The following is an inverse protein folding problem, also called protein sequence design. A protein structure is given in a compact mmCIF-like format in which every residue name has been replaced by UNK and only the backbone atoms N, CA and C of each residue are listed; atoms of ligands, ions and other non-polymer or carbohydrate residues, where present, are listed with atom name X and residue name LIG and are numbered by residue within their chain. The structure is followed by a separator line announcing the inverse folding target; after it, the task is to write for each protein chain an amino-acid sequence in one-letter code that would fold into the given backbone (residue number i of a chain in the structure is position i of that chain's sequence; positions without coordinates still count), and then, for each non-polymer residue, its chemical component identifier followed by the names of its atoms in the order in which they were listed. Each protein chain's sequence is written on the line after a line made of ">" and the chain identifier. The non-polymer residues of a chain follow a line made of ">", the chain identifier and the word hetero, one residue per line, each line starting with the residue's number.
data_IF_384198051669
#
_entry.id   IF_384198051669
#
_cell.length_a   1.000
_cell.length_b   1.000
_cell.length_c   1.000
_cell.angle_alpha   90.00
_cell.angle_beta   90.00
_cell.angle_gamma   90.00
#
_symmetry.space_group_name_H-M   'P 1'
#
loop_
_entity.id
_entity.type
_entity.pdbx_description
1 polymer ?
#
# COMPACT_ATOMS: atom_id res chain seq x y z
N UNK A 1 5.05 19.09 16.19
CA UNK A 1 4.38 19.05 15.29
C UNK A 1 5.00 17.58 14.99
N UNK A 2 4.12 16.37 15.29
CA UNK A 2 4.39 15.09 14.94
C UNK A 2 4.86 14.73 13.46
N UNK A 3 5.48 13.94 12.72
CA UNK A 3 5.41 13.71 11.21
C UNK A 3 4.91 13.74 10.63
N UNK A 4 3.12 12.54 10.80
CA UNK A 4 2.03 12.82 10.59
C UNK A 4 1.61 14.41 10.16
N UNK A 5 1.54 14.68 11.04
CA UNK A 5 1.04 16.58 11.43
C UNK A 5 1.90 16.86 9.99
N UNK A 6 3.28 17.19 10.08
CA UNK A 6 3.95 17.55 8.72
C UNK A 6 3.64 17.57 7.17
N UNK A 7 3.53 15.89 7.40
CA UNK A 7 2.60 15.20 6.46
C UNK A 7 1.55 16.33 5.67
N UNK A 8 0.48 15.80 6.61
CA UNK A 8 -0.63 16.76 6.51
C UNK A 8 -0.33 18.25 5.93
N UNK A 9 0.50 18.91 6.44
CA UNK A 9 0.40 20.59 6.39
C UNK A 9 1.23 20.29 4.46
N UNK A 10 1.69 19.60 4.26
CA UNK A 10 2.48 19.29 3.07
C UNK A 10 1.22 18.75 2.34
N UNK A 11 0.41 17.82 2.45
CA UNK A 11 -0.61 17.35 1.75
C UNK A 11 -1.82 18.51 1.42
N UNK A 12 -2.05 19.21 2.65
CA UNK A 12 -2.88 20.79 2.19
C UNK A 12 -2.08 21.26 1.02
N UNK A 13 -0.77 21.77 0.55
CA UNK A 13 -0.16 22.12 -0.51
C UNK A 13 -0.22 21.14 -1.75
N UNK A 14 0.09 20.30 -1.71
CA UNK A 14 0.61 19.07 -2.89
C UNK A 14 -0.43 17.62 -2.64
N UNK A 15 -2.56 17.94 -2.83
CA UNK A 15 -2.50 16.55 -1.85
C UNK A 15 -2.66 15.34 -3.01
N UNK A 16 -2.34 15.63 -4.58
CA UNK A 16 -2.04 14.33 -4.87
C UNK A 16 -0.58 13.96 -5.26
N UNK A 17 0.10 14.34 -4.04
CA UNK A 17 1.56 14.00 -4.00
C UNK A 17 1.65 12.43 -3.02
N UNK A 18 1.75 11.49 -4.42
CA UNK A 18 1.86 9.93 -3.99
C UNK A 18 2.78 9.78 -2.81
N UNK A 19 3.66 10.38 -2.90
CA UNK A 19 5.13 9.92 -1.80
C UNK A 19 4.31 10.45 -0.28
N UNK A 20 4.02 11.61 -0.81
CA UNK A 20 3.04 12.02 1.19
C UNK A 20 2.32 11.14 1.17
N UNK A 21 1.61 10.78 0.51
CA UNK A 21 -0.16 9.81 0.51
C UNK A 21 0.43 8.65 1.08
N UNK A 22 1.29 8.16 0.38
CA UNK A 22 2.06 6.64 0.74
C UNK A 22 2.69 6.61 2.43
N UNK A 23 3.39 8.33 2.97
CA UNK A 23 4.41 8.51 3.44
C UNK A 23 3.51 8.75 4.84
N UNK A 24 1.83 9.20 4.93
CA UNK A 24 0.76 9.42 5.58
C UNK A 24 0.05 7.99 6.07
N UNK A 25 -0.16 7.04 4.75
CA UNK A 25 -0.08 5.94 5.28
C UNK A 25 0.78 4.94 6.01
N UNK A 26 1.73 5.19 5.98
CA UNK A 26 2.92 4.50 7.07
C UNK A 26 3.39 4.97 8.30
N UNK A 27 2.55 6.12 8.69
CA UNK A 27 2.64 6.73 10.21
C UNK A 27 1.01 6.30 10.50
N UNK A 28 0.04 6.05 9.59
CA UNK A 28 -1.21 5.87 10.48
C UNK A 28 -1.21 4.56 10.91
N UNK A 29 -0.25 3.18 9.92
CA UNK A 29 -0.11 2.09 10.62
C UNK A 29 0.56 2.10 11.52
N UNK A 30 1.65 2.72 12.07
CA UNK A 30 2.03 3.00 13.30
C UNK A 30 1.34 3.36 14.20
N UNK A 31 0.57 4.53 14.10
CA UNK A 31 -0.39 4.69 15.44
C UNK A 31 -1.56 3.82 15.51
N UNK A 32 -1.67 2.60 14.90
CA UNK A 32 -2.26 1.31 14.87
C UNK A 32 -3.94 1.86 13.98
N UNK A 33 -4.17 3.11 13.69
CA UNK A 33 -5.29 3.55 12.35
C UNK A 33 -4.80 2.39 11.47
N UNK A 34 -5.12 1.42 10.99
CA UNK A 34 -5.11 0.28 9.80
C UNK A 34 -6.40 0.68 8.97
N UNK A 35 -7.55 0.75 9.14
CA UNK A 35 -8.80 1.51 8.18
C UNK A 35 -7.80 2.57 7.67
N UNK A 36 -7.51 3.64 8.27
CA UNK A 36 -7.38 4.92 7.57
C UNK A 36 -6.06 4.53 6.38
N UNK A 37 -4.83 3.80 7.18
CA UNK A 37 -3.83 3.41 6.62
C UNK A 37 -4.25 2.43 4.78
N UNK A 38 -4.96 1.45 5.06
CA UNK A 38 -5.12 0.56 4.07
C UNK A 38 -6.13 1.55 3.03
N UNK A 39 -6.87 2.27 3.91
CA UNK A 39 -7.83 2.98 2.96
C UNK A 39 -6.69 4.05 1.59
N UNK A 40 -6.15 4.53 2.35
CA UNK A 40 -4.92 5.45 1.42
C UNK A 40 -4.37 4.87 0.54
N UNK A 41 -3.75 3.80 1.28
CA UNK A 41 -3.12 2.55 0.17
C UNK A 41 -3.92 1.80 -0.78
N UNK A 42 -5.02 1.51 -0.93
CA UNK A 42 -5.90 0.78 -1.68
C UNK A 42 -5.64 1.97 -2.78
N UNK A 43 -6.36 3.14 -2.43
CA UNK A 43 -6.49 4.57 -3.36
C UNK A 43 -5.07 4.56 -4.11
N UNK A 44 -4.33 4.68 -4.08
CA UNK A 44 -2.89 5.12 -4.20
C UNK A 44 -2.69 3.56 -5.40
N UNK A 45 -2.87 2.64 -4.90
CA UNK A 45 -2.66 1.44 -5.60
C UNK A 45 -3.25 1.60 -6.88
N UNK A 46 -4.39 1.35 -6.95
CA UNK A 46 -5.37 1.90 -8.14
C UNK A 46 -5.58 2.89 -8.83
N UNK A 47 -4.54 3.85 -8.22
CA UNK A 47 -5.12 5.41 -8.92
C UNK A 47 -4.06 5.19 -9.92
N UNK A 48 -5.15 5.64 -10.93
CA UNK A 48 -4.31 5.25 -12.46
C UNK A 48 -3.11 6.20 -12.87
N UNK A 49 -2.94 7.45 -12.36
CA UNK A 49 -1.81 8.43 -13.10
C UNK A 49 -0.31 8.09 -11.61
N UNK A 50 -0.83 7.26 -10.59
CA UNK A 50 0.01 6.58 -10.09
C UNK A 50 0.15 5.43 -9.75
N UNK A 51 -0.68 4.64 -9.72
CA UNK A 51 -0.29 3.00 -10.11
C UNK A 51 0.62 2.89 -9.24
N UNK A 52 0.62 3.10 -7.41
CA UNK A 52 1.97 2.78 -6.78
C UNK A 52 2.34 1.25 -6.06
N UNK A 53 3.24 0.89 -7.31
CA UNK A 53 3.49 -0.56 -7.09
C UNK A 53 3.47 -1.27 -5.28
N UNK A 54 4.51 -0.45 -4.94
CA UNK A 54 4.50 -0.75 -3.33
C UNK A 54 3.23 -0.72 -2.51
N UNK A 55 2.04 0.17 -2.61
CA UNK A 55 0.92 0.44 -1.90
C UNK A 55 0.36 -1.08 -2.01
N UNK A 56 -0.02 -1.79 -3.07
CA UNK A 56 -0.37 -3.12 -2.97
C UNK A 56 -0.22 -4.36 -1.89
N UNK A 57 1.78 -4.18 -1.65
CA UNK A 57 2.40 -4.38 -1.20
C UNK A 57 2.33 -4.36 0.27
N UNK A 58 2.57 -3.38 0.74
CA UNK A 58 1.76 -2.38 2.24
C UNK A 58 0.80 -3.08 2.45
N UNK A 59 -0.69 -2.45 1.50
CA UNK A 59 -1.96 -2.95 1.93
C UNK A 59 -2.17 -4.31 2.30
N UNK A 60 -1.67 -5.32 1.80
CA UNK A 60 -1.86 -6.91 1.93
C UNK A 60 -0.89 -6.96 3.33
N UNK A 61 0.30 -7.38 3.05
CA UNK A 61 0.61 -7.10 4.57
C UNK A 61 -0.30 -6.89 5.72
N UNK A 62 -0.68 -5.11 6.11
CA UNK A 62 -1.42 -4.66 6.64
C UNK A 62 -2.54 -5.72 7.03
N UNK A 63 -3.30 -6.03 5.79
CA UNK A 63 -4.74 -6.99 5.72
C UNK A 63 -4.00 -8.51 6.07
N UNK A 64 -3.13 -9.07 5.94
CA UNK A 64 -2.55 -10.30 6.34
C UNK A 64 -1.97 -10.14 8.12
N UNK A 65 -1.58 -9.10 8.60
CA UNK A 65 -1.20 -8.96 10.22
C UNK A 65 -2.36 -9.31 10.95
N UNK A 66 -3.91 -8.36 9.80
CA UNK A 66 -5.26 -8.10 10.13
C UNK A 66 -6.26 -9.61 10.25
N UNK A 67 -5.38 -10.65 9.80
CA UNK A 67 -6.30 -11.91 9.63
C UNK A 67 -7.53 -11.79 8.38
N UNK A 68 -7.69 -10.81 7.62
CA UNK A 68 -8.05 -10.33 6.42
C UNK A 68 -7.70 -11.22 5.21
N UNK A 69 -7.60 -12.26 5.25
CA UNK A 69 -6.45 -13.23 4.03
C UNK A 69 -6.82 -12.62 2.80
N UNK A 70 -8.14 -13.05 2.80
CA UNK A 70 -8.70 -13.31 1.18
C UNK A 70 -8.45 -11.90 0.51
N UNK A 71 -8.67 -10.70 1.72
CA UNK A 71 -8.80 -9.43 0.90
C UNK A 71 -6.80 -9.29 0.77
N UNK A 72 -6.26 -9.44 1.22
CA UNK A 72 -4.51 -9.63 1.30
C UNK A 72 -4.12 -9.94 -0.13
N UNK A 73 -4.82 -11.66 -0.10
CA UNK A 73 -4.77 -12.38 -1.60
C UNK A 73 -5.55 -11.52 -2.54
N UNK A 74 -6.18 -11.46 -2.77
CA UNK A 74 -6.68 -10.18 -3.96
C UNK A 74 -5.86 -8.98 -4.25
N UNK A 75 -5.62 -7.99 -3.09
CA UNK A 75 -4.52 -7.22 -3.84
C UNK A 75 -2.97 -7.54 -4.25
N UNK A 76 -2.59 -8.87 -3.74
CA UNK A 76 -1.12 -9.46 -4.19
C UNK A 76 -1.64 -9.73 -5.50
N UNK A 77 -2.92 -9.76 -5.61
CA UNK A 77 -2.91 -10.57 -7.41
C UNK A 77 -2.47 -9.41 -8.19
N UNK A 78 -3.39 -8.67 -8.27
CA UNK A 78 -3.17 -6.97 -8.83
C UNK A 78 -2.18 -6.38 -8.86
N UNK A 79 -1.31 -6.62 -7.67
CA UNK A 79 0.04 -5.80 -7.63
C UNK A 79 1.12 -6.69 -8.38
N UNK A 80 0.61 -7.85 -8.35
CA UNK A 80 2.52 -9.01 -9.27
C UNK A 80 1.55 -8.13 -11.24
N UNK A 81 0.35 -8.17 -11.21
CA UNK A 81 0.13 -8.16 -12.77
C UNK A 81 0.98 -6.46 -12.79
N UNK A 82 0.37 -5.59 -12.28
CA UNK A 82 0.85 -4.19 -12.23
C UNK A 82 2.19 -4.12 -12.10
N UNK A 83 2.78 -4.64 -11.10
CA UNK A 83 4.65 -4.59 -11.08
C UNK A 83 4.96 -5.44 -12.33
N UNK A 84 4.51 -6.41 -13.12
CA UNK A 84 5.18 -6.62 -14.17
C UNK A 84 4.60 -5.73 -15.08
N UNK A 85 3.69 -5.21 -15.40
CA UNK A 85 3.27 -4.64 -16.44
C UNK A 85 4.65 -3.31 -16.24
N UNK A 86 4.68 -2.77 -15.23
CA UNK A 86 5.68 -1.64 -14.75
C UNK A 86 7.14 -2.49 -14.93
N UNK A 87 6.90 -3.55 -15.20
CA UNK A 87 8.77 -4.21 -14.94
C UNK A 87 9.52 -3.87 -14.17
N UNK A 88 8.71 -4.38 -12.79
CA UNK A 88 8.86 -4.09 -11.40
C UNK A 88 9.26 -5.71 -10.79
N UNK A 89 9.60 -6.17 -11.51
CA UNK A 89 10.27 -7.62 -11.04
C UNK A 89 10.57 -8.15 -9.91
N UNK A 90 11.02 -7.06 -9.25
CA UNK A 90 11.75 -7.19 -8.08
C UNK A 90 10.08 -7.47 -6.79
N UNK A 91 8.98 -6.28 -7.23
CA UNK A 91 8.20 -6.22 -6.66
C UNK A 91 7.37 -7.26 -6.82
N UNK A 92 7.11 -7.76 -7.78
CA UNK A 92 6.32 -9.21 -8.47
C UNK A 92 7.15 -10.19 -7.84
N UNK A 93 8.09 -10.45 -7.26
CA UNK A 93 8.57 -11.24 -6.75
C UNK A 93 8.12 -11.31 -5.12
N UNK A 94 8.29 -10.50 -4.70
CA UNK A 94 8.24 -10.21 -2.98
C UNK A 94 6.25 -10.53 -2.77
N UNK A 95 5.79 -9.83 -3.71
CA UNK A 95 4.25 -10.27 -3.52
C UNK A 95 3.60 -11.31 -3.43
N UNK A 96 4.46 -12.46 -4.96
CA UNK A 96 4.00 -14.05 -5.08
C UNK A 96 4.72 -14.61 -4.17
N UNK A 97 5.41 -14.19 -3.21
CA UNK A 97 6.38 -14.95 -1.73
C UNK A 97 5.34 -14.96 -0.94
N UNK A 98 4.70 -13.75 -0.78
CA UNK A 98 3.79 -13.38 0.39
C UNK A 98 2.69 -13.96 -0.15
N UNK A 99 2.16 -14.10 -1.15
CA UNK A 99 1.28 -14.69 -1.69
C UNK A 99 0.60 -16.44 -1.28
N UNK A 100 2.07 -16.98 -1.95
CA UNK A 100 2.13 -18.19 -1.47
C UNK A 100 2.69 -18.98 0.05
N UNK A 101 2.95 -17.56 0.91
CA UNK A 101 2.35 -17.85 2.09
C UNK A 101 1.08 -17.71 2.95
N UNK A 102 0.09 -17.09 2.54
CA UNK A 102 -1.05 -16.80 2.23
C UNK A 102 -1.63 -17.97 2.00
N UNK A 103 -1.34 -18.46 0.73
CA UNK A 103 -1.75 -19.84 0.50
C UNK A 103 -1.85 -21.63 1.61
N UNK A 104 -0.88 -21.28 2.56
CA UNK A 104 -0.97 -22.89 3.28
C UNK A 104 -1.94 -23.20 4.05
#
# INVERSE_FOLDING_TARGET
>A
MSRKEKILAMLAEEPNDSFLRYSLAMELRKEQDHEESIRILRELAYDPEAKYVAAFFMAAQQLAELEQIEQARALLRDGIEEARTQNNLHAAAEMSELLSDLGK
#
